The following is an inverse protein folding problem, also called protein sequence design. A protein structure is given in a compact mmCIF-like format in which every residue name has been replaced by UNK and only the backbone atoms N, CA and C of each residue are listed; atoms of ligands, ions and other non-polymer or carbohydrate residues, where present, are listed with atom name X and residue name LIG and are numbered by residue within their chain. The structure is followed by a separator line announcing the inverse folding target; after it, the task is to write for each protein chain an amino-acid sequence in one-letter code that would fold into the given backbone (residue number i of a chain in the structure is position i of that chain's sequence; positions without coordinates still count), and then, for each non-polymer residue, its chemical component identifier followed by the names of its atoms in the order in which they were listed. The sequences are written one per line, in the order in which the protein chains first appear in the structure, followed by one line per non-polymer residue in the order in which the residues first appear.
data_IF_262399723102
#
_entry.id   IF_262399723102
#
_cell.length_a   1.000
_cell.length_b   1.000
_cell.length_c   1.000
_cell.angle_alpha   90.00
_cell.angle_beta   90.00
_cell.angle_gamma   90.00
#
_symmetry.space_group_name_H-M   'P 1'
#
loop_
_entity.id
_entity.type
_entity.pdbx_description
1 polymer ?
#
# COMPACT_ATOMS: atom_id res chain seq x y z
N UNK A 1 -28.85 -0.89 7.17
CA UNK A 1 -28.10 -0.29 7.12
C UNK A 1 -26.95 -0.16 6.25
N UNK A 2 -26.91 0.83 4.98
CA UNK A 2 -25.86 0.21 4.12
C UNK A 2 -24.52 0.61 4.43
N UNK A 3 -23.60 -0.46 4.91
CA UNK A 3 -22.33 -0.45 5.78
C UNK A 3 -21.36 0.30 4.58
N UNK A 4 -21.04 1.61 4.65
CA UNK A 4 -20.09 2.37 4.09
C UNK A 4 -18.43 1.81 3.84
N UNK A 5 -18.47 1.26 2.91
CA UNK A 5 -16.75 1.04 2.64
C UNK A 5 -16.10 2.34 2.93
N UNK A 6 -14.77 1.70 3.45
CA UNK A 6 -13.70 2.70 3.76
C UNK A 6 -12.65 2.31 3.58
N UNK A 7 -11.37 3.19 2.69
CA UNK A 7 -10.08 3.05 2.16
C UNK A 7 -9.32 3.84 3.21
N UNK A 8 -8.63 2.20 3.39
CA UNK A 8 -6.95 2.05 4.05
C UNK A 8 -5.69 2.04 3.32
N UNK A 9 -5.23 3.29 3.41
CA UNK A 9 -3.98 2.84 3.03
C UNK A 9 -2.68 2.40 3.54
N UNK A 10 -2.28 1.29 3.32
CA UNK A 10 -0.57 1.31 3.93
C UNK A 10 0.29 1.06 3.63
N UNK A 11 1.40 2.21 3.98
CA UNK A 11 2.76 2.45 3.09
C UNK A 11 3.98 2.14 4.24
N UNK A 12 4.81 2.51 3.74
CA UNK A 12 5.85 2.82 4.71
C UNK A 12 7.31 2.22 3.48
N UNK A 13 8.78 2.30 3.71
CA UNK A 13 10.39 1.96 3.50
C UNK A 13 9.93 0.84 2.98
N UNK A 14 10.62 0.62 1.77
CA UNK A 14 10.78 -0.86 1.29
C UNK A 14 11.32 -1.65 1.75
N UNK A 15 11.28 -2.72 2.22
CA UNK A 15 11.73 -3.58 3.27
C UNK A 15 11.14 -3.75 4.20
N UNK A 16 10.16 -2.90 5.14
CA UNK A 16 9.54 -2.76 6.45
C UNK A 16 8.92 -4.21 6.27
N UNK A 17 8.63 -4.63 5.52
CA UNK A 17 7.45 -6.08 5.88
C UNK A 17 5.95 -5.71 5.59
N UNK A 18 6.08 -4.62 4.97
CA UNK A 18 4.37 -4.12 4.74
C UNK A 18 3.42 -5.93 3.95
N UNK A 19 4.17 -6.30 2.60
CA UNK A 19 3.22 -7.04 1.82
C UNK A 19 3.00 -8.53 2.76
N UNK A 20 3.86 -9.20 3.79
CA UNK A 20 3.82 -10.00 4.78
C UNK A 20 2.64 -8.85 5.85
N UNK A 21 2.69 -8.20 6.44
CA UNK A 21 1.89 -8.02 7.31
C UNK A 21 0.38 -7.29 6.54
N UNK A 22 0.20 -7.18 5.35
CA UNK A 22 -1.09 -7.06 4.85
C UNK A 22 -1.78 -8.59 4.14
N UNK A 23 -1.03 -9.20 4.29
CA UNK A 23 -1.27 -10.44 3.47
C UNK A 23 -1.97 -11.05 4.84
N UNK A 24 -1.05 -11.15 5.89
CA UNK A 24 -1.66 -12.01 6.99
C UNK A 24 -2.89 -10.81 7.92
N UNK A 25 -3.03 -10.24 7.61
CA UNK A 25 -4.17 -8.61 8.16
C UNK A 25 -4.92 -9.32 7.17
N UNK A 26 -5.29 -9.42 6.17
CA UNK A 26 -6.58 -10.00 5.12
C UNK A 26 -6.82 -11.41 5.81
N UNK A 27 -5.97 -11.95 6.02
CA UNK A 27 -6.17 -13.62 6.16
C UNK A 27 -6.57 -13.98 7.47
N UNK A 28 -6.22 -13.12 8.79
CA UNK A 28 -7.11 -13.15 10.19
C UNK A 28 -8.50 -12.12 10.53
N UNK A 29 -8.24 -11.30 9.79
CA UNK A 29 -9.29 -9.82 9.80
C UNK A 29 -11.00 -10.29 9.84
N UNK A 30 -11.60 -10.16 10.49
CA UNK A 30 -12.64 -10.40 11.12
C UNK A 30 -13.45 -8.87 9.62
N UNK A 31 -12.79 -8.01 9.73
CA UNK A 31 -13.88 -6.64 8.57
C UNK A 31 -13.59 -7.46 7.49
N UNK A 32 -14.67 -6.94 6.58
CA UNK A 32 -14.83 -7.11 5.07
C UNK A 32 -13.72 -6.41 4.04
N UNK A 33 -12.33 -6.60 4.20
CA UNK A 33 -11.28 -6.23 3.95
C UNK A 33 -11.00 -6.58 2.45
N UNK A 34 -10.66 -5.51 1.58
CA UNK A 34 -10.28 -6.02 -0.12
C UNK A 34 -8.94 -5.29 -0.65
N UNK A 35 -7.91 -5.96 -0.86
CA UNK A 35 -6.93 -5.81 -1.05
C UNK A 35 -7.44 -5.28 -2.31
N UNK A 36 -6.73 -3.67 -3.11
CA UNK A 36 -7.01 -3.44 -4.19
C UNK A 36 -5.60 -3.77 -5.03
N UNK A 37 -5.29 -4.72 -6.17
CA UNK A 37 -4.26 -5.76 -6.30
C UNK A 37 -3.87 -4.54 -7.36
N UNK A 38 -2.56 -3.96 -7.01
CA UNK A 38 -1.90 -2.94 -8.44
C UNK A 38 -1.99 -3.23 -9.16
N UNK A 39 -1.75 -2.62 -10.70
CA UNK A 39 -1.29 -2.88 -12.06
C UNK A 39 -0.10 -2.76 -12.08
N UNK A 40 0.82 -3.32 -12.69
CA UNK A 40 2.26 -3.53 -13.53
C UNK A 40 2.45 -3.71 -14.61
N UNK A 41 3.49 -2.87 -15.38
CA UNK A 41 3.86 -3.39 -16.74
C UNK A 41 4.99 -4.37 -16.26
N UNK A 42 5.81 -4.29 -15.28
CA UNK A 42 6.71 -5.76 -14.84
C UNK A 42 6.31 -6.99 -15.11
N UNK A 43 7.19 -7.67 -15.92
CA UNK A 43 6.92 -9.01 -15.81
C UNK A 43 7.11 -9.75 -14.83
N UNK A 44 5.63 -10.89 -14.65
CA UNK A 44 5.57 -11.47 -13.49
C UNK A 44 7.37 -12.42 -13.00
N UNK A 45 7.15 -12.90 -11.40
CA UNK A 45 8.29 -13.45 -11.45
C UNK A 45 7.98 -14.57 -10.95
N UNK A 46 8.70 -15.60 -10.64
CA UNK A 46 8.58 -17.24 -10.18
C UNK A 46 7.83 -17.39 -9.11
N UNK A 47 6.06 -17.99 -9.23
CA UNK A 47 5.20 -18.17 -8.36
C UNK A 47 4.48 -16.53 -8.41
N UNK A 48 4.39 -15.65 -8.96
CA UNK A 48 3.33 -14.82 -9.17
C UNK A 48 2.46 -15.11 -10.38
N UNK A 49 1.50 -14.83 -9.91
CA UNK A 49 -0.33 -15.18 -10.53
C UNK A 49 -0.30 -13.40 -10.58
N UNK A 50 -1.02 -13.69 -12.15
CA UNK A 50 -1.96 -12.55 -12.42
C UNK A 50 -3.57 -12.45 -11.83
N UNK A 51 -4.11 -11.12 -11.28
CA UNK A 51 -5.06 -10.52 -10.49
C UNK A 51 -4.97 -11.23 -9.42
N UNK A 52 -3.32 -11.74 -8.80
CA UNK A 52 -3.64 -12.15 -7.43
C UNK A 52 -2.68 -11.28 -6.97
N UNK A 53 -1.04 -11.35 -7.55
CA UNK A 53 -0.30 -10.78 -6.78
C UNK A 53 0.03 -9.43 -7.56
N UNK A 54 -0.48 -9.46 -8.77
CA UNK A 54 -0.73 -7.94 -8.95
C UNK A 54 -1.62 -8.25 -10.90
N UNK A 55 -1.43 -6.84 -11.37
CA UNK A 55 -2.53 -6.97 -12.70
C UNK A 55 -1.53 -6.55 -14.03
N UNK A 56 -0.81 -7.82 -13.98
CA UNK A 56 0.38 -7.36 -15.23
C UNK A 56 -0.69 -7.54 -16.72
N UNK A 57 0.13 -6.54 -16.65
CA UNK A 57 0.02 -5.19 -18.08
C UNK A 57 0.98 -5.21 -19.01
N UNK A 58 0.87 -4.92 -20.25
CA UNK A 58 1.81 -4.62 -21.61
C UNK A 58 2.32 -3.01 -21.33
N UNK A 59 3.33 -2.71 -21.24
CA UNK A 59 3.50 -0.88 -21.59
C UNK A 59 2.40 -0.24 -22.00
N UNK A 60 2.19 -0.95 -23.35
CA UNK A 60 0.96 -0.17 -24.11
C UNK A 60 -0.19 0.00 -23.39
N UNK A 61 -0.45 -1.09 -22.90
CA UNK A 61 -1.80 -1.03 -22.51
C UNK A 61 -1.81 -0.26 -20.84
N UNK A 62 -0.72 -0.57 -19.91
CA UNK A 62 -0.98 0.66 -19.51
C UNK A 62 -0.53 2.59 -19.32
N UNK A 63 0.08 2.72 -20.16
CA UNK A 63 0.15 3.86 -21.09
C UNK A 63 -1.52 4.18 -21.66
N UNK A 64 -2.11 3.03 -22.03
CA UNK A 64 -3.65 3.50 -22.64
C UNK A 64 -4.61 3.94 -21.53
N UNK A 65 -4.42 3.06 -20.46
CA UNK A 65 -5.39 3.59 -19.03
C UNK A 65 -5.18 4.36 -18.40
N UNK A 66 -3.44 4.59 -18.49
CA UNK A 66 -2.97 6.22 -17.77
C UNK A 66 -3.88 7.62 -18.53
N UNK A 67 -3.49 7.34 -19.78
CA UNK A 67 -4.13 8.22 -20.72
C UNK A 67 -5.90 8.48 -20.54
N UNK A 68 -6.52 7.58 -20.48
CA UNK A 68 -7.43 7.33 -19.90
C UNK A 68 -8.25 7.66 -18.75
N UNK A 69 -7.06 8.43 -17.81
CA UNK A 69 -7.47 8.50 -16.50
C UNK A 69 -7.89 7.33 -15.21
N UNK A 70 -7.39 6.21 -15.61
CA UNK A 70 -8.28 4.42 -15.07
C UNK A 70 -7.66 3.90 -13.61
N UNK A 71 -6.06 5.39 -13.39
CA UNK A 71 -5.69 5.03 -12.52
C UNK A 71 -5.80 6.07 -11.60
N UNK A 72 -5.85 5.73 -9.84
CA UNK A 72 -6.32 6.82 -8.72
C UNK A 72 -4.37 7.33 -8.96
N UNK A 73 -3.75 6.69 -8.91
CA UNK A 73 -2.04 6.77 -8.78
C UNK A 73 -1.26 5.93 -9.44
N UNK A 74 -0.45 6.61 -10.35
CA UNK A 74 0.84 5.23 -10.97
C UNK A 74 2.03 6.48 -10.59
N UNK A 75 3.15 5.30 -11.07
CA UNK A 75 4.32 5.73 -10.64
C UNK A 75 5.23 4.69 -11.57
N UNK A 76 6.25 5.22 -12.25
CA UNK A 76 7.78 4.57 -13.07
C UNK A 76 8.70 4.33 -11.34
N UNK A 77 8.98 2.74 -11.32
CA UNK A 77 9.59 3.15 -10.66
C UNK A 77 10.95 2.26 -10.34
N UNK A 78 12.11 3.10 -9.87
CA UNK A 78 13.13 2.92 -9.87
C UNK A 78 13.95 3.32 -11.58
N UNK A 79 13.61 3.79 -11.90
CA UNK A 79 14.29 4.30 -13.61
C UNK A 79 14.26 3.18 -14.21
N UNK A 80 13.74 1.85 -14.23
CA UNK A 80 13.76 1.13 -14.93
C UNK A 80 12.61 0.51 -15.48
N UNK A 81 11.87 1.47 -16.41
CA UNK A 81 11.19 1.75 -17.22
C UNK A 81 9.93 0.71 -16.63
N UNK A 82 9.71 0.05 -15.28
CA UNK A 82 8.59 -0.52 -14.92
C UNK A 82 7.37 0.64 -14.38
N UNK A 83 6.56 0.58 -14.50
CA UNK A 83 5.12 1.37 -14.23
C UNK A 83 4.47 0.17 -13.11
N UNK A 84 4.16 1.13 -11.93
CA UNK A 84 2.63 0.39 -10.97
C UNK A 84 1.55 1.32 -10.82
N UNK A 85 0.64 1.11 -10.24
CA UNK A 85 -0.70 2.09 -10.11
C UNK A 85 -1.73 0.83 -9.84
N UNK A 86 -1.85 1.93 -9.29
CA UNK A 86 -4.12 1.75 -8.40
C UNK A 86 -5.27 1.54 -9.13
N UNK A 87 -5.83 1.12 -9.63
CA UNK A 87 -6.85 1.05 -10.76
C UNK A 87 -8.51 1.45 -10.16
N UNK A 88 -8.56 2.59 -10.40
CA UNK A 88 -10.28 3.44 -9.67
C UNK A 88 -11.24 2.79 -9.77
N UNK A 89 -11.47 1.73 -10.87
CA UNK A 89 -12.83 1.13 -10.64
C UNK A 89 -12.80 0.31 -9.71
N UNK A 90 -11.42 -0.74 -9.66
CA UNK A 90 -11.39 -1.41 -8.03
C UNK A 90 -11.36 -1.14 -7.51
N UNK A 91 -10.74 -0.02 -6.37
CA UNK A 91 -11.28 0.97 -5.61
C UNK A 91 -13.02 1.71 -4.98
N UNK A 92 -13.40 1.60 -6.09
CA UNK A 92 -14.23 2.53 -5.92
C UNK A 92 -15.53 1.42 -5.95
N UNK A 93 -15.75 0.45 -6.95
CA UNK A 93 -16.53 -0.71 -6.95
C UNK A 93 -16.14 -1.73 -4.95
N UNK A 94 -14.97 -1.93 -4.79
CA UNK A 94 -15.21 -2.50 -3.74
C UNK A 94 -15.77 -1.28 -2.27
N UNK A 95 -15.42 0.02 -2.72
CA UNK A 95 -16.35 0.74 -1.62
C UNK A 95 -17.81 0.53 -1.81
N UNK A 96 -18.05 0.97 -3.14
CA UNK A 96 -20.04 0.62 -3.26
C UNK A 96 -20.28 -0.70 -2.34
N UNK A 97 -19.38 -1.64 -2.61
CA UNK A 97 -19.64 -3.16 -2.06
C UNK A 97 -19.68 -3.09 -0.63
N UNK A 98 -19.39 -1.80 0.17
CA UNK A 98 -19.42 -1.86 2.18
C UNK A 98 -17.98 -2.52 2.43
N UNK A 99 -16.82 -2.86 0.77
CA UNK A 99 -15.62 -3.37 1.74
C UNK A 99 -14.55 -2.09 1.93
N UNK A 100 -13.98 -2.66 2.84
CA UNK A 100 -12.23 -2.11 3.41
C UNK A 100 -12.07 -2.51 2.15
N UNK A 101 -11.26 -1.41 1.55
CA UNK A 101 -10.79 -1.33 0.37
C UNK A 101 -9.03 -0.96 0.83
N UNK A 102 -7.90 -2.03 0.69
CA UNK A 102 -6.61 -1.83 1.51
C UNK A 102 -5.61 -1.62 0.32
N UNK A 103 -5.17 -0.57 0.27
CA UNK A 103 -3.98 -0.18 -1.07
C UNK A 103 -2.81 -0.30 -0.21
N UNK A 104 -1.97 -0.89 -0.72
CA UNK A 104 -0.03 -1.30 -0.26
C UNK A 104 0.36 -0.39 -1.29
N UNK A 105 0.41 1.02 -1.34
CA UNK A 105 1.29 1.59 -2.08
C UNK A 105 2.77 2.80 -1.44
N UNK A 106 3.63 3.03 -2.06
CA UNK A 106 4.69 3.93 -1.80
C UNK A 106 3.69 4.94 -1.24
N UNK A 107 4.90 5.53 -0.67
CA UNK A 107 4.18 7.01 0.12
C UNK A 107 4.09 7.83 -0.41
N UNK A 108 4.46 8.27 -2.06
CA UNK A 108 4.33 9.27 -2.93
C UNK A 108 2.80 9.03 -3.50
N UNK A 109 2.72 7.73 -3.90
CA UNK A 109 1.62 7.23 -4.28
C UNK A 109 0.23 7.55 -3.80
N UNK A 110 0.76 7.43 -1.85
CA UNK A 110 -0.26 7.67 -1.07
C UNK A 110 -0.71 9.01 -0.98
N UNK A 111 0.30 10.07 -0.85
CA UNK A 111 -0.68 11.22 -0.72
C UNK A 111 -0.99 12.07 -2.11
N UNK A 112 -0.99 11.14 -3.09
CA UNK A 112 -1.48 11.44 -4.43
C UNK A 112 -3.11 10.72 -4.65
N UNK A 113 -3.38 9.86 -3.98
CA UNK A 113 -4.79 8.97 -3.57
C UNK A 113 -5.46 9.57 -1.97
N UNK A 114 -5.00 10.31 -1.27
CA UNK A 114 -5.64 11.38 -0.15
C UNK A 114 -5.77 12.87 -0.87
N UNK A 115 -5.51 13.18 -1.99
CA UNK A 115 -6.07 14.32 -2.35
C UNK A 115 -7.72 13.96 -2.64
N UNK A 116 -7.76 13.05 -3.50
CA UNK A 116 -9.16 12.16 -4.04
C UNK A 116 -9.58 11.80 -2.42
N UNK A 117 -9.41 11.05 -1.24
CA UNK A 117 -10.27 10.61 -0.70
C UNK A 117 -9.17 11.05 0.86
N UNK A 118 -9.09 12.00 1.23
CA UNK A 118 -8.63 12.62 2.42
C UNK A 118 -9.62 11.93 3.36
N UNK A 119 -10.34 11.03 4.02
CA UNK A 119 -10.59 10.73 4.58
C UNK A 119 -10.30 8.85 4.81
N UNK A 120 -9.20 8.62 3.90
CA UNK A 120 -8.86 7.11 4.29
C UNK A 120 -8.48 6.74 5.14
N UNK A 121 -8.45 6.07 5.53
CA UNK A 121 -7.11 5.71 6.98
C UNK A 121 -5.71 5.23 6.72
N UNK A 122 -4.61 6.52 7.18
CA UNK A 122 -3.34 6.10 6.63
C UNK A 122 -2.41 5.60 7.48
N UNK A 123 -1.94 4.40 7.39
CA UNK A 123 -0.98 3.47 7.86
C UNK A 123 0.58 3.52 7.44
N UNK A 124 1.21 4.14 8.54
CA UNK A 124 3.05 3.98 8.01
C UNK A 124 3.05 2.48 8.70
N UNK A 125 4.20 1.54 8.08
CA UNK A 125 4.17 0.64 8.51
C UNK A 125 5.69 0.66 8.46
N UNK A 126 6.50 0.84 9.91
CA UNK A 126 8.56 0.63 9.51
C UNK A 126 8.91 -0.21 10.61
N UNK A 127 10.16 -0.55 10.17
CA UNK A 127 10.83 -1.72 11.15
C UNK A 127 11.69 -0.98 12.62
N UNK A 128 11.31 0.48 13.38
CA UNK A 128 11.72 0.77 14.12
C UNK A 128 13.44 1.94 13.92
N UNK A 129 13.92 1.11 13.45
CA UNK A 129 14.90 1.76 12.53
C UNK A 129 15.42 1.93 11.81
N UNK A 130 16.36 2.84 11.32
CA UNK A 130 17.26 2.74 9.81
C UNK A 130 18.24 1.60 10.04
N UNK A 131 19.15 0.92 10.80
CA UNK A 131 19.64 0.05 11.04
C UNK A 131 19.00 -1.52 10.83
N UNK A 132 17.95 -1.65 11.49
CA UNK A 132 16.98 -2.90 11.35
C UNK A 132 16.00 -2.55 9.80
N UNK A 133 15.84 -1.32 9.03
CA UNK A 133 15.74 -1.61 7.83
C UNK A 133 17.02 -2.23 7.15
N UNK A 134 18.11 -1.79 7.20
CA UNK A 134 19.46 -1.57 6.37
C UNK A 134 19.41 -3.58 6.70
N UNK A 135 19.84 -4.21 8.17
CA UNK A 135 19.75 -5.62 7.74
C UNK A 135 19.04 -6.90 7.37
N UNK A 136 17.35 -6.46 7.39
CA UNK A 136 16.81 -6.50 6.19
C UNK A 136 16.66 -6.94 5.02
N UNK A 137 17.29 -5.70 4.66
CA UNK A 137 17.96 -5.42 3.63
C UNK A 137 18.56 -5.82 3.11
N UNK A 138 19.84 -6.14 3.93
CA UNK A 138 21.03 -7.18 3.36
C UNK A 138 21.11 -9.18 3.73
N UNK A 139 19.84 -8.96 4.29
CA UNK A 139 19.54 -10.23 4.90
C UNK A 139 18.70 -10.80 3.89
N UNK A 140 18.24 -10.25 2.53
CA UNK A 140 17.62 -10.74 1.43
C UNK A 140 19.04 -11.59 0.42
N UNK A 141 19.91 -11.01 0.55
CA UNK A 141 20.85 -11.55 -0.13
C UNK A 141 21.33 -11.52 -2.06
N UNK A 142 20.34 -10.67 -2.08
CA UNK A 142 20.24 -10.58 -3.62
C UNK A 142 20.60 -9.31 -4.63
N UNK A 143 21.34 -8.45 -3.43
CA UNK A 143 21.41 -6.72 -4.09
C UNK A 143 23.18 -6.30 -3.81
N UNK A 144 23.37 -5.57 -4.85
CA UNK A 144 24.93 -5.06 -4.49
C UNK A 144 24.38 -4.30 -3.61
N UNK A 145 25.76 -3.54 -2.85
CA UNK A 145 25.94 -2.48 -1.99
C UNK A 145 24.98 -1.02 -2.91
N UNK A 146 25.28 -0.83 -3.82
CA UNK A 146 24.91 0.43 -4.11
C UNK A 146 23.83 0.09 -4.53
N UNK A 147 22.60 -0.79 -4.68
CA UNK A 147 21.46 -0.89 -4.29
C UNK A 147 20.69 -0.62 -3.29
N UNK A 148 21.25 -1.20 -2.05
CA UNK A 148 21.08 -1.68 -0.85
C UNK A 148 21.24 0.19 -0.55
N UNK A 149 22.40 1.18 -0.63
CA UNK A 149 22.27 2.41 0.00
C UNK A 149 21.38 2.69 -1.10
N UNK A 150 21.21 2.97 -2.20
CA UNK A 150 19.53 3.77 -2.81
C UNK A 150 18.51 3.81 -2.00
N UNK A 151 18.38 2.69 -2.15
CA UNK A 151 17.07 1.79 -1.63
C UNK A 151 16.56 2.80 0.45
N UNK A 152 18.17 2.74 1.13
CA UNK A 152 17.84 3.59 2.22
C UNK A 152 17.92 4.92 2.28
N UNK A 153 18.32 5.75 1.20
CA UNK A 153 18.19 7.12 0.63
C UNK A 153 16.97 7.25 0.55
N UNK A 154 15.82 6.24 -0.58
CA UNK A 154 14.97 6.22 -0.94
C UNK A 154 13.99 6.16 0.61
N UNK A 155 14.60 5.42 1.36
CA UNK A 155 13.45 5.02 2.57
C UNK A 155 13.73 6.25 3.54
N UNK A 156 14.86 6.44 4.11
CA UNK A 156 14.68 8.41 4.67
C UNK A 156 13.90 9.64 4.14
N UNK A 157 14.17 9.32 2.95
CA UNK A 157 12.89 10.59 2.30
C UNK A 157 11.89 10.28 2.68
N UNK A 158 10.80 8.56 2.48
CA UNK A 158 9.73 8.16 2.79
C UNK A 158 9.96 8.00 4.36
N UNK A 159 10.63 7.79 5.12
CA UNK A 159 10.33 8.10 6.83
C UNK A 159 9.82 9.90 7.23
N UNK A 160 10.73 10.89 6.54
CA UNK A 160 10.67 11.79 6.57
C UNK A 160 9.04 12.17 6.26
N UNK A 161 8.38 11.69 5.73
CA UNK A 161 6.68 11.78 5.31
C UNK A 161 5.90 10.84 5.80
N UNK A 162 6.08 10.52 7.39
CA UNK A 162 5.50 9.41 8.17
C UNK A 162 4.22 10.35 9.02
N UNK A 163 4.85 11.84 8.91
CA UNK A 163 3.46 12.71 9.72
C UNK A 163 2.54 12.99 8.74
N UNK A 164 2.40 12.98 7.61
CA UNK A 164 1.09 12.73 6.91
C UNK A 164 0.30 11.76 7.26
N UNK A 165 0.26 10.49 7.87
CA UNK A 165 -0.20 9.17 8.12
C UNK A 165 -0.73 9.11 9.38
N UNK A 166 -2.13 8.95 9.61
CA UNK A 166 -2.98 8.72 10.62
C UNK A 166 -2.37 8.27 11.81
N UNK A 167 -1.50 7.08 11.61
CA UNK A 167 -1.12 5.90 12.42
C UNK A 167 0.26 5.70 12.25
N UNK A 168 0.91 5.56 13.28
CA UNK A 168 2.83 4.64 12.87
C UNK A 168 2.42 3.52 13.54
N UNK A 169 2.98 2.45 12.56
CA UNK A 169 2.81 1.69 13.16
C UNK A 169 4.62 0.66 12.88
N UNK A 170 5.28 0.26 14.51
CA UNK A 170 6.37 -0.32 14.15
C UNK A 170 6.49 -2.22 14.04
N UNK A 171 7.05 -2.76 12.85
CA UNK A 171 6.62 -4.17 12.22
C UNK A 171 7.91 -4.78 12.60
N UNK A 172 8.19 -4.82 14.62
CA UNK A 172 9.19 -5.97 14.87
C UNK A 172 8.82 -7.44 14.70
N UNK A 173 7.59 -7.59 15.11
CA UNK A 173 7.06 -9.01 14.99
C UNK A 173 5.81 -8.78 14.14
N UNK A 174 5.72 -9.17 13.39
CA UNK A 174 4.62 -9.93 12.09
C UNK A 174 3.21 -10.22 13.14
N UNK A 175 3.25 -10.72 13.90
CA UNK A 175 2.06 -11.31 14.95
C UNK A 175 1.55 -10.34 15.47
N UNK A 176 2.26 -10.07 16.58
CA UNK A 176 2.25 -8.45 17.37
C UNK A 176 1.41 -7.57 16.22
N UNK A 177 2.21 -6.60 15.81
CA UNK A 177 1.62 -5.81 14.17
C UNK A 177 0.60 -6.35 13.56
N UNK A 178 -0.09 -7.39 13.38
CA UNK A 178 -0.98 -7.37 12.43
C UNK A 178 -2.40 -7.72 13.44
N UNK A 179 -2.15 -8.40 15.28
CA UNK A 179 -2.78 -7.95 16.12
C UNK A 179 -3.10 -6.36 16.48
N UNK A 180 -2.11 -5.32 16.73
CA UNK A 180 -1.92 -4.19 16.62
C UNK A 180 -3.04 -3.40 15.61
N UNK A 181 -3.25 -3.80 14.39
CA UNK A 181 -3.49 -3.38 12.88
C UNK A 181 -5.40 -3.40 12.66
N UNK A 182 -5.30 -4.93 13.68
CA UNK A 182 -6.84 -5.64 13.77
C UNK A 182 -7.70 -4.68 14.00
N UNK A 183 -6.53 -4.61 15.90
CA UNK A 183 -7.46 -3.61 16.85
C UNK A 183 -7.87 -2.04 16.38
N UNK A 184 -6.90 -1.56 15.96
CA UNK A 184 -7.01 -0.04 15.26
C UNK A 184 -7.94 0.09 13.98
N UNK A 185 -7.97 -0.79 13.18
CA UNK A 185 -8.77 -0.79 12.28
C UNK A 185 -10.30 -0.98 12.70
N UNK A 186 -10.67 -1.90 14.22
CA UNK A 186 -12.25 -2.16 14.39
C UNK A 186 -12.60 -0.64 15.25
N UNK A 187 -11.72 0.13 15.74
CA UNK A 187 -11.97 1.76 15.98
C UNK A 187 -12.54 2.77 15.00
N UNK A 188 -12.40 2.19 13.77
CA UNK A 188 -12.96 3.07 13.14
C UNK A 188 -14.62 2.47 12.66
N UNK A 189 -14.73 1.03 12.82
CA UNK A 189 -16.44 0.32 12.28
C UNK A 189 -17.13 1.01 13.19
N UNK A 190 -17.25 2.11 14.03
CA UNK A 190 -18.19 2.48 14.72
C UNK A 190 -18.58 3.71 14.32
N UNK A 191 -17.43 4.23 13.33
CA UNK A 191 -17.65 5.89 12.95
C UNK A 191 -18.44 6.46 11.82
N UNK A 192 -19.48 6.64 11.72
CA UNK A 192 -20.11 7.07 10.76
C UNK A 192 -19.02 8.28 10.14
N UNK A 193 -18.95 8.33 8.74
CA UNK A 193 -18.34 9.11 7.87
C UNK A 193 -19.25 10.54 8.13
N UNK A 194 -18.93 11.55 8.95
CA UNK A 194 -19.59 12.44 8.90
C UNK A 194 -19.01 13.38 7.67
N UNK A 195 -20.06 13.41 6.46
CA UNK A 195 -20.01 14.22 5.49
C UNK A 195 -20.42 15.51 5.96
N UNK A 196 -19.11 16.38 5.81
CA UNK A 196 -19.16 17.81 5.88
C UNK A 196 -19.69 18.25 4.62
N UNK A 197 -21.14 18.63 4.37
CA UNK A 197 -21.95 19.55 3.38
C UNK A 197 -20.85 20.87 3.67
N UNK A 198 -20.55 21.26 2.76
CA UNK A 198 -20.48 22.74 2.50
C UNK A 198 -20.45 22.84 0.84
#
# INVERSE_FOLDING_TARGET
MTNVGKLVIISGPSGSGKSTVVQKLLEVSELPLLLSVSATTRPPRLGEENRKNYIFLSHDEFQKRRHSGEFLECKEVFGRGYWYGTLRNVVSTGLNEGKWVVLEIDVQGALVVLQDYPQAITIFVHPGSMAELEKRLRNRGTESQESIQRRLDVAAEELALRHHYTHEVINDQINTTVQHLCKLLVQYQGEKIRCSKN
#
